data_IF_216468021835
#
_entry.id   IF_216468021835
#
_cell.length_a   1.000
_cell.length_b   1.000
_cell.length_c   1.000
_cell.angle_alpha   90.00
_cell.angle_beta   90.00
_cell.angle_gamma   90.00
#
_symmetry.space_group_name_H-M   'P 1'
#
loop_
_entity.id
_entity.type
_entity.pdbx_description
1 polymer ?
#
# COMPACT_ATOMS: atom_id res chain seq x y z
N UNK A 1 38.32 -19.35 1.77
CA UNK A 1 37.39 -18.76 3.07
C UNK A 1 36.20 -17.39 2.40
N UNK A 2 36.68 -16.74 2.02
CA UNK A 2 36.53 -15.52 1.25
C UNK A 2 35.14 -15.91 0.14
N UNK A 3 35.64 -16.86 -0.91
CA UNK A 3 34.73 -17.12 -1.92
C UNK A 3 33.86 -18.36 -1.06
N UNK A 4 33.53 -18.74 0.38
CA UNK A 4 32.13 -19.29 0.84
C UNK A 4 31.45 -18.68 1.62
N UNK A 5 31.98 -17.18 2.13
CA UNK A 5 31.46 -16.33 2.57
C UNK A 5 30.62 -15.30 1.50
N UNK A 6 31.20 -15.22 0.36
CA UNK A 6 29.83 -14.82 -0.82
C UNK A 6 28.64 -15.89 -1.22
N UNK A 7 29.31 -16.59 -1.55
CA UNK A 7 28.44 -17.66 -1.46
C UNK A 7 26.98 -17.98 -0.37
N UNK A 8 27.36 -17.23 0.57
CA UNK A 8 26.75 -17.76 1.60
C UNK A 8 25.63 -16.42 1.87
N UNK A 9 26.29 -15.25 1.48
CA UNK A 9 25.29 -13.98 1.05
C UNK A 9 24.47 -14.19 -0.18
N UNK A 10 24.69 -14.35 -1.10
CA UNK A 10 24.38 -14.74 -2.26
C UNK A 10 22.60 -15.37 -2.02
N UNK A 11 23.07 -17.02 -1.28
CA UNK A 11 21.92 -17.95 -0.89
C UNK A 11 21.42 -16.71 0.08
N UNK A 12 21.72 -16.08 1.11
CA UNK A 12 20.62 -15.52 1.75
C UNK A 12 19.94 -14.24 1.05
N UNK A 13 20.34 -13.71 0.28
CA UNK A 13 19.41 -13.18 -0.94
C UNK A 13 17.91 -13.68 -1.59
N UNK A 14 18.52 -14.72 -2.37
CA UNK A 14 18.32 -15.63 -3.15
C UNK A 14 16.84 -16.48 -1.76
N UNK A 15 17.01 -16.55 -0.51
CA UNK A 15 16.33 -16.86 -0.10
C UNK A 15 14.88 -15.88 0.67
N UNK A 16 15.68 -15.19 0.98
CA UNK A 16 14.85 -13.44 1.39
C UNK A 16 13.50 -13.53 0.18
N UNK A 17 14.12 -13.49 -1.33
CA UNK A 17 13.35 -13.09 -2.09
C UNK A 17 11.98 -14.44 -2.41
N UNK A 18 12.45 -15.25 -2.34
CA UNK A 18 11.54 -16.62 -1.80
C UNK A 18 10.27 -16.49 -1.03
N UNK A 19 11.24 -15.82 -0.01
CA UNK A 19 9.75 -15.41 1.24
C UNK A 19 9.23 -14.61 1.03
N UNK A 20 9.74 -13.23 0.50
CA UNK A 20 8.75 -12.41 0.01
C UNK A 20 7.66 -12.64 -0.84
N UNK A 21 8.40 -13.59 -1.68
CA UNK A 21 7.23 -14.09 -3.11
C UNK A 21 6.05 -15.05 -2.53
N UNK A 22 6.38 -15.78 -0.91
CA UNK A 22 5.67 -17.04 -0.48
C UNK A 22 4.75 -15.80 0.40
N UNK A 23 4.86 -14.82 0.83
CA UNK A 23 4.26 -14.15 1.93
C UNK A 23 3.14 -13.35 0.96
N UNK A 24 3.42 -13.01 -0.32
CA UNK A 24 3.01 -12.50 -1.31
C UNK A 24 1.81 -13.18 -1.53
N UNK A 25 1.60 -14.75 -1.95
CA UNK A 25 0.91 -15.85 -2.72
C UNK A 25 -0.12 -16.01 -1.12
N UNK A 26 0.71 -16.14 0.01
CA UNK A 26 -0.20 -16.29 1.28
C UNK A 26 -1.69 -15.65 1.64
N UNK A 27 -0.55 -14.24 1.56
CA UNK A 27 -1.79 -12.99 1.87
C UNK A 27 -3.04 -12.87 1.13
N UNK A 28 -2.85 -12.93 -0.61
CA UNK A 28 -3.41 -12.98 -2.22
C UNK A 28 -4.26 -13.99 -1.49
N UNK A 29 -4.19 -15.61 -0.70
CA UNK A 29 -4.96 -16.57 -0.76
C UNK A 29 -6.10 -16.19 0.31
N UNK A 30 -5.31 -15.35 1.36
CA UNK A 30 -5.78 -15.29 2.74
C UNK A 30 -7.44 -14.16 2.51
N UNK A 31 -6.88 -13.06 2.23
CA UNK A 31 -7.54 -11.92 2.21
C UNK A 31 -8.62 -11.86 0.87
N UNK A 32 -7.69 -11.99 -0.70
CA UNK A 32 -8.23 -11.92 -1.50
C UNK A 32 -8.89 -13.08 -2.04
N UNK A 33 -8.56 -14.78 -1.62
CA UNK A 33 -8.75 -15.32 -2.77
C UNK A 33 -8.77 -15.64 -3.57
N UNK A 34 -9.83 -15.17 -4.92
CA UNK A 34 -9.19 -15.10 -6.14
C UNK A 34 -8.96 -13.87 -6.49
N UNK A 35 -7.63 -13.19 -6.89
CA UNK A 35 -7.74 -11.72 -7.29
C UNK A 35 -8.23 -12.13 -8.92
N UNK A 36 -9.11 -11.06 -9.38
CA UNK A 36 -9.95 -10.84 -10.44
C UNK A 36 -9.04 -10.36 -11.82
N UNK A 37 -8.69 -10.47 -12.89
CA UNK A 37 -8.07 -9.83 -13.55
C UNK A 37 -7.89 -8.48 -13.85
N UNK A 38 -8.93 -7.81 -13.46
CA UNK A 38 -8.83 -6.62 -13.52
C UNK A 38 -8.09 -5.57 -12.54
N UNK A 39 -8.08 -6.45 -10.99
CA UNK A 39 -7.16 -6.29 -9.96
C UNK A 39 -5.74 -6.25 -10.18
N UNK A 40 -5.38 -7.51 -11.18
CA UNK A 40 -4.10 -7.56 -11.23
C UNK A 40 -3.54 -6.83 -12.63
N UNK A 41 -4.65 -6.04 -13.18
CA UNK A 41 -3.98 -5.51 -14.36
C UNK A 41 -3.94 -3.92 -13.36
N UNK A 42 -4.91 -3.75 -13.13
CA UNK A 42 -4.41 -2.13 -12.55
C UNK A 42 -3.51 -2.66 -11.39
N UNK A 43 -2.97 -3.74 -10.55
CA UNK A 43 -1.92 -3.30 -9.66
C UNK A 43 -0.44 -3.39 -10.84
N UNK A 44 -0.40 -3.79 -11.60
CA UNK A 44 0.34 -4.31 -12.74
C UNK A 44 1.04 -2.69 -12.81
N UNK A 45 -0.16 -2.26 -13.84
CA UNK A 45 0.38 -0.56 -13.94
C UNK A 45 0.65 0.07 -13.38
N UNK A 46 -0.07 0.53 -11.97
CA UNK A 46 0.52 1.31 -10.69
C UNK A 46 1.68 0.88 -9.76
N UNK A 47 1.90 -0.48 -10.07
CA UNK A 47 3.03 -0.91 -9.77
C UNK A 47 4.47 -0.33 -10.71
N UNK A 48 4.35 -0.96 -11.74
CA UNK A 48 5.27 -0.39 -13.14
C UNK A 48 5.62 1.44 -12.67
N UNK A 49 4.64 2.29 -12.80
CA UNK A 49 4.53 3.59 -12.45
C UNK A 49 5.25 3.88 -11.15
N UNK A 50 5.20 2.90 -9.90
CA UNK A 50 5.77 3.98 -9.04
C UNK A 50 7.19 2.94 -8.83
N UNK A 51 7.60 1.97 -9.38
CA UNK A 51 8.53 1.83 -9.79
C UNK A 51 9.91 2.79 -10.30
N UNK A 52 9.08 3.12 -11.90
CA UNK A 52 9.60 3.96 -12.36
C UNK A 52 10.01 5.31 -11.87
N UNK A 53 8.90 6.08 -11.10
CA UNK A 53 8.79 7.45 -10.18
C UNK A 53 10.29 7.19 -8.98
N UNK A 54 9.96 6.23 -8.51
CA UNK A 54 10.78 5.78 -7.61
C UNK A 54 12.32 5.96 -7.59
N UNK A 55 12.29 5.05 -9.01
CA UNK A 55 14.06 5.04 -9.40
C UNK A 55 14.48 6.21 -9.73
N UNK A 56 13.36 7.27 -10.12
CA UNK A 56 14.09 8.38 -10.81
C UNK A 56 14.27 9.79 -9.79
N UNK A 57 13.20 9.60 -8.90
CA UNK A 57 13.50 9.76 -7.75
C UNK A 57 15.17 9.63 -6.65
N UNK A 58 15.18 8.56 -6.94
CA UNK A 58 16.36 7.82 -6.05
C UNK A 58 17.65 7.99 -7.25
N UNK A 59 17.72 8.46 -8.44
CA UNK A 59 18.98 8.86 -9.25
C UNK A 59 19.38 10.59 -8.14
N UNK A 60 18.44 11.30 -7.66
CA UNK A 60 18.72 12.33 -6.93
C UNK A 60 19.84 12.05 -5.60
N UNK A 61 19.33 10.67 -4.73
CA UNK A 61 19.90 10.04 -4.04
C UNK A 61 21.35 8.73 -4.79
N UNK A 62 22.07 9.09 -5.27
CA UNK A 62 22.92 8.45 -5.98
C UNK A 62 24.01 7.85 -5.04
N UNK A 63 24.30 8.70 -4.25
CA UNK A 63 25.25 7.71 -3.19
C UNK A 63 24.51 7.18 -2.15
N UNK A 64 23.51 6.50 -1.62
CA UNK A 64 23.08 6.05 -0.63
C UNK A 64 22.23 4.72 -1.20
N UNK A 65 22.51 4.39 -2.38
CA UNK A 65 22.17 3.18 -3.43
C UNK A 65 22.65 1.29 -2.44
N UNK A 66 22.38 1.29 -1.07
CA UNK A 66 22.74 0.47 -0.12
C UNK A 66 21.52 -1.08 -0.35
N UNK A 67 21.94 -1.85 -0.31
CA UNK A 67 20.66 -2.85 -0.11
C UNK A 67 20.00 -3.31 1.30
N UNK A 68 20.15 -2.36 1.99
CA UNK A 68 19.38 -1.71 3.15
C UNK A 68 18.19 -1.20 2.50
N UNK A 69 18.46 -0.04 1.36
CA UNK A 69 17.29 0.68 0.69
C UNK A 69 16.85 0.17 0.11
N UNK A 70 17.00 -1.34 -0.90
CA UNK A 70 16.16 -1.75 -1.55
C UNK A 70 15.39 -2.73 -0.78
N UNK A 71 15.52 -3.10 -0.02
CA UNK A 71 15.11 -3.87 1.50
C UNK A 71 13.71 -3.04 1.52
N UNK A 72 13.98 -1.78 2.41
CA UNK A 72 12.88 -0.85 2.45
C UNK A 72 11.73 -0.47 0.96
N UNK A 73 12.80 -0.11 0.40
CA UNK A 73 11.94 0.21 -1.28
C UNK A 73 10.80 -1.14 -1.36
N UNK A 74 11.22 -2.04 -1.35
CA UNK A 74 10.34 -3.89 -1.58
C UNK A 74 9.55 -3.47 -0.75
N UNK A 75 9.46 -3.89 0.58
CA UNK A 75 8.54 -3.49 1.89
C UNK A 75 7.65 -2.38 1.54
N UNK A 76 7.94 -0.91 0.93
CA UNK A 76 6.75 -0.41 0.55
C UNK A 76 6.22 -0.68 -0.76
N UNK A 77 7.09 -1.40 -1.57
CA UNK A 77 6.27 -1.48 -2.38
C UNK A 77 5.13 -2.43 -2.65
N UNK A 78 5.53 -3.56 -1.56
CA UNK A 78 4.48 -4.32 -1.44
C UNK A 78 3.85 -3.53 -0.67
N UNK A 79 3.84 -3.21 0.47
CA UNK A 79 2.86 -2.97 1.15
C UNK A 79 1.40 -1.65 0.26
N UNK A 80 1.98 -1.18 -0.42
CA UNK A 80 1.69 -0.49 -1.62
C UNK A 80 0.54 -0.86 -2.65
N UNK A 81 1.02 -1.87 -2.44
CA UNK A 81 0.62 -3.21 -3.68
C UNK A 81 -1.26 -3.54 -2.88
N UNK A 82 -0.75 -3.77 -1.69
CA UNK A 82 -2.16 -4.16 -0.91
C UNK A 82 -3.13 -3.24 -0.62
N UNK A 83 -2.62 -1.85 -0.17
CA UNK A 83 -3.25 -0.77 -0.35
C UNK A 83 -3.84 -0.79 -1.28
N UNK A 84 -3.88 -0.67 -2.74
CA UNK A 84 -4.40 -0.62 -3.99
C UNK A 84 -5.10 -1.87 -4.11
N UNK A 85 -5.08 -2.53 -3.63
CA UNK A 85 -5.80 -4.19 -3.96
C UNK A 85 -6.83 -3.89 -3.30
N UNK A 86 -6.39 -3.35 -1.69
CA UNK A 86 -7.68 -3.13 -0.69
C UNK A 86 -9.08 -1.78 -1.60
N UNK A 87 -8.35 -0.93 -1.87
CA UNK A 87 -9.09 0.16 -2.52
C UNK A 87 -10.08 -0.54 -3.74
N UNK A 88 -9.09 -1.14 -4.82
CA UNK A 88 -10.16 -2.24 -5.57
C UNK A 88 -10.88 -3.05 -5.43
N UNK A 89 -11.09 -3.39 -4.18
CA UNK A 89 -11.97 -4.29 -3.71
C UNK A 89 -13.07 -3.58 -2.90
N UNK A 90 -12.89 -2.43 -2.12
CA UNK A 90 -13.87 -1.79 -1.60
C UNK A 90 -14.51 -1.14 -2.58
N UNK A 91 -14.39 -0.56 -3.83
CA UNK A 91 -14.46 0.21 -5.18
C UNK A 91 -15.27 -1.05 -5.93
N UNK A 92 -15.01 -2.29 -5.84
CA UNK A 92 -16.08 -3.22 -6.43
C UNK A 92 -17.33 -3.54 -5.32
N UNK A 93 -17.11 -3.27 -4.28
CA UNK A 93 -18.31 -3.70 -3.61
C UNK A 93 -19.45 -2.47 -4.00
N UNK A 94 -19.05 -1.46 -4.07
CA UNK A 94 -20.34 -0.86 -4.66
C UNK A 94 -20.61 -1.49 -6.24
N UNK A 95 -20.29 -2.18 -6.97
CA UNK A 95 -20.99 -2.25 -7.97
C UNK A 95 -21.48 -3.60 -7.79
N UNK A 96 -21.18 -4.41 -6.40
CA UNK A 96 -21.86 -5.64 -6.71
C UNK A 96 -23.17 -5.47 -5.66
N UNK A 97 -24.02 -6.49 -6.42
CA UNK A 97 -25.88 -6.09 -5.18
C UNK A 97 -25.47 -7.20 -4.41
N UNK A 98 -24.76 -8.27 -4.21
CA UNK A 98 -24.58 -9.24 -3.07
C UNK A 98 -23.29 -9.54 -2.73
N UNK A 99 -22.73 -8.99 -0.98
CA UNK A 99 -22.25 -9.06 -0.88
C UNK A 99 -21.92 -10.18 0.46
N UNK A 100 -20.68 -11.45 0.82
CA UNK A 100 -21.31 -12.08 1.95
C UNK A 100 -20.31 -11.63 3.12
N UNK A 101 -20.57 -12.37 4.01
CA UNK A 101 -19.72 -11.92 5.54
C UNK A 101 -18.57 -12.46 5.29
N UNK A 102 -17.90 -13.25 4.70
CA UNK A 102 -16.70 -13.66 4.68
C UNK A 102 -16.32 -13.02 3.36
N UNK A 103 -16.28 -11.74 2.71
CA UNK A 103 -16.44 -11.00 2.51
C UNK A 103 -15.89 -9.72 3.19
N UNK A 104 -16.45 -9.27 3.80
CA UNK A 104 -16.40 -8.16 4.92
C UNK A 104 -15.31 -8.86 6.03
N UNK A 105 -15.13 -10.23 6.44
CA UNK A 105 -13.81 -10.35 7.09
C UNK A 105 -13.08 -10.32 6.65
N UNK A 106 -12.75 -10.80 5.45
CA UNK A 106 -11.36 -10.60 4.60
C UNK A 106 -11.25 -8.92 4.40
N UNK A 107 -11.58 -8.38 3.98
CA UNK A 107 -11.37 -6.91 3.87
C UNK A 107 -10.83 -6.14 4.97
N UNK A 108 -11.83 -6.40 6.32
CA UNK A 108 -11.83 -5.75 7.50
C UNK A 108 -10.83 -6.40 8.05
N UNK A 109 -10.00 -7.18 8.30
CA UNK A 109 -8.65 -7.85 8.72
C UNK A 109 -7.85 -7.27 8.06
N UNK A 110 -7.98 -7.94 6.55
CA UNK A 110 -6.72 -6.78 5.81
C UNK A 110 -6.56 -4.99 5.84
N UNK A 111 -7.52 -4.30 6.28
CA UNK A 111 -7.70 -3.05 6.47
C UNK A 111 -7.11 -2.43 8.02
N UNK A 112 -7.15 -3.60 9.12
CA UNK A 112 -6.79 -3.43 10.04
C UNK A 112 -5.34 -3.85 10.00
N UNK A 113 -4.81 -4.78 9.27
CA UNK A 113 -3.48 -5.65 9.36
C UNK A 113 -2.83 -4.59 8.34
N UNK A 114 -3.19 -3.91 7.67
CA UNK A 114 -2.00 -2.91 6.69
C UNK A 114 -2.29 -1.40 7.63
N UNK A 115 -3.26 -0.88 8.08
CA UNK A 115 -3.01 0.00 9.46
C UNK A 115 -2.36 0.09 10.26
N UNK A 116 -2.58 -1.49 10.84
CA UNK A 116 -0.91 -1.20 12.06
C UNK A 116 0.18 -1.27 11.58
N UNK A 117 0.50 -1.85 10.69
CA UNK A 117 1.95 -1.84 9.71
C UNK A 117 2.44 -0.88 9.64
N UNK A 118 1.44 0.20 9.08
CA UNK A 118 1.67 1.39 8.01
C UNK A 118 1.99 2.31 9.94
N UNK A 119 1.29 2.35 10.53
CA UNK A 119 1.46 2.62 12.00
C UNK A 119 2.49 2.42 13.02
N UNK A 120 3.23 1.06 12.75
CA UNK A 120 4.40 0.39 13.18
C UNK A 120 5.48 0.83 12.62
N UNK A 121 5.71 1.16 11.28
CA UNK A 121 6.21 1.55 10.18
C UNK A 121 6.84 2.95 10.24
N UNK A 122 5.90 4.02 10.46
CA UNK A 122 5.98 5.46 10.57
C UNK A 122 6.51 5.60 12.30
N UNK A 123 6.39 4.43 12.93
CA UNK A 123 6.84 4.55 14.47
C UNK A 123 7.96 4.23 14.71
N UNK A 124 8.59 3.01 13.69
CA UNK A 124 10.39 3.15 13.46
C UNK A 124 10.94 4.18 12.87
N UNK A 125 10.42 4.40 11.78
CA UNK A 125 10.80 5.70 11.16
C UNK A 125 11.16 7.01 12.12
N UNK A 126 10.32 7.19 12.72
CA UNK A 126 10.33 8.01 13.95
C UNK A 126 11.46 8.32 15.09
N UNK A 127 11.01 7.07 15.52
CA UNK A 127 12.17 6.61 16.34
C UNK A 127 13.57 6.54 15.40
N UNK A 128 14.38 5.90 14.73
CA UNK A 128 15.21 6.00 13.73
C UNK A 128 15.64 6.94 13.79
N UNK A 129 14.74 8.27 13.22
CA UNK A 129 14.78 10.13 13.31
C UNK A 129 15.71 10.50 14.26
N UNK A 130 14.54 10.47 15.50
CA UNK A 130 15.34 10.64 16.90
C UNK A 130 16.71 10.49 16.94
N UNK A 131 17.22 9.20 17.45
CA UNK A 131 18.27 8.60 17.37
C UNK A 131 19.03 8.95 16.46
N UNK A 132 19.45 8.43 15.20
CA UNK A 132 20.02 8.83 13.99
C UNK A 132 20.23 9.82 13.27
N UNK A 133 19.11 11.24 13.96
CA UNK A 133 18.93 12.07 12.45
C UNK A 133 18.08 11.82 11.18
N UNK A 134 18.30 12.95 10.74
CA UNK A 134 17.58 12.87 9.45
C UNK A 134 18.26 11.82 7.89
N UNK A 135 17.69 10.73 7.87
CA UNK A 135 18.33 9.85 7.04
C UNK A 135 16.90 9.28 5.88
N UNK A 136 17.50 8.75 4.89
CA UNK A 136 16.45 7.80 4.23
C UNK A 136 15.20 6.95 4.46
N UNK A 137 14.88 6.85 5.48
CA UNK A 137 14.58 6.38 6.98
C UNK A 137 13.30 7.41 7.11
N UNK A 138 13.07 8.87 6.94
CA UNK A 138 12.47 9.97 7.24
C UNK A 138 11.57 9.66 5.86
N UNK A 139 12.42 9.48 4.86
CA UNK A 139 11.76 9.60 3.37
C UNK A 139 10.71 8.56 3.53
N UNK A 140 11.11 7.50 3.68
CA UNK A 140 10.60 5.93 3.64
C UNK A 140 9.26 6.27 4.88
N UNK A 141 9.64 7.10 5.88
CA UNK A 141 8.22 7.35 6.96
C UNK A 141 7.68 8.29 6.61
N UNK A 142 7.77 8.95 5.66
CA UNK A 142 6.63 9.88 4.75
C UNK A 142 5.44 9.21 3.90
N UNK A 143 6.16 8.20 3.45
CA UNK A 143 5.66 7.14 2.46
C UNK A 143 4.57 6.31 3.13
N UNK A 144 4.84 5.62 4.01
CA UNK A 144 3.73 4.94 5.16
C UNK A 144 3.03 5.82 6.00
N UNK A 145 2.98 7.34 6.16
CA UNK A 145 2.28 8.10 6.59
C UNK A 145 1.41 8.40 5.22
N UNK A 146 1.85 8.46 4.54
CA UNK A 146 0.92 8.57 3.19
C UNK A 146 0.12 7.41 3.05
N UNK A 147 0.28 6.00 3.44
CA UNK A 147 -0.26 4.91 2.97
C UNK A 147 -1.18 5.06 4.18
N UNK A 148 -0.71 5.31 5.68
CA UNK A 148 -2.13 5.38 6.73
C UNK A 148 -2.76 6.22 6.29
N UNK A 149 -2.89 6.86 5.51
CA UNK A 149 -3.97 8.22 5.31
C UNK A 149 -5.03 7.65 4.44
N UNK A 150 -4.12 6.66 2.99
CA UNK A 150 -5.20 5.79 1.60
C UNK A 150 -5.53 4.88 2.74
N UNK A 151 -5.02 4.36 3.66
CA UNK A 151 -5.95 2.82 4.64
C UNK A 151 -7.27 3.71 5.12
N UNK A 152 -7.07 4.82 5.92
CA UNK A 152 -8.36 5.41 6.44
C UNK A 152 -9.11 6.12 5.25
N UNK A 153 -8.73 6.30 4.46
CA UNK A 153 -9.84 6.85 3.12
C UNK A 153 -10.48 5.31 2.49
N UNK A 154 -9.76 4.35 2.47
CA UNK A 154 -10.16 3.00 1.91
C UNK A 154 -11.38 2.68 3.22
N UNK A 155 -11.19 2.78 4.57
CA UNK A 155 -12.16 2.33 5.48
C UNK A 155 -13.32 3.33 5.41
N UNK A 156 -12.70 4.73 5.26
CA UNK A 156 -14.23 5.90 5.09
C UNK A 156 -15.18 5.32 3.82
N UNK A 157 -14.72 5.02 2.64
CA UNK A 157 -15.91 4.43 1.15
C UNK A 157 -16.46 3.21 1.77
N UNK A 158 -15.56 2.30 2.72
CA UNK A 158 -15.98 0.76 2.98
C UNK A 158 -17.03 1.05 3.92
N UNK A 159 -16.93 1.98 4.55
CA UNK A 159 -17.74 2.21 5.75
C UNK A 159 -19.56 2.60 5.31
N UNK A 160 -19.01 3.98 4.19
CA UNK A 160 -20.74 4.52 3.57
C UNK A 160 -20.98 3.52 2.40
N UNK A 161 -20.28 2.80 1.66
CA UNK A 161 -20.98 1.39 1.12
C UNK A 161 -21.45 0.91 1.90
N UNK A 162 -21.11 0.20 2.61
CA UNK A 162 -21.77 -1.14 3.94
C UNK A 162 -22.90 -0.08 4.44
N UNK A 163 -23.20 1.06 4.81
CA UNK A 163 -24.04 1.73 5.08
C UNK A 163 -25.04 2.14 3.70
N UNK A 164 -24.70 2.06 2.84
CA UNK A 164 -25.79 2.34 1.43
C UNK A 164 -26.22 1.37 1.28
N UNK A 165 -25.68 0.24 1.36
CA UNK A 165 -26.23 -1.17 1.00
C UNK A 165 -27.21 -1.88 2.10
N UNK A 166 -27.34 -1.41 3.55
CA UNK A 166 -28.06 -1.97 4.07
C UNK A 166 -29.28 -0.62 4.35
N UNK A 167 -29.30 0.24 3.48
CA UNK A 167 -30.37 1.77 3.34
C UNK A 167 -31.56 1.17 2.62
N UNK A 168 -33.00 1.12 3.19
CA UNK A 168 -33.98 0.88 2.35
C UNK A 168 -34.13 1.88 0.84
N UNK A 169 -33.79 3.54 1.43
CA UNK A 169 -33.73 4.60 0.53
C UNK A 169 -32.06 4.68 -0.09
N UNK A 170 -32.44 4.94 -1.27
CA UNK A 170 -31.15 5.16 -2.37
C UNK A 170 -30.72 6.44 -1.29
N UNK A 171 -29.28 6.27 -0.95
CA UNK A 171 -28.80 7.88 -0.40
C UNK A 171 -28.11 9.07 -1.14
N UNK A 172 -28.78 10.22 -1.13
CA UNK A 172 -29.22 11.01 -2.25
C UNK A 172 -27.87 11.84 -1.83
N UNK A 173 -27.32 11.58 -1.05
CA UNK A 173 -26.18 12.34 -0.43
C UNK A 173 -25.15 12.25 -0.28
N UNK A 174 -24.65 10.61 -0.97
CA UNK A 174 -23.44 9.83 -1.17
C UNK A 174 -22.57 10.29 -1.85
N UNK A 175 -23.02 11.04 -2.97
CA UNK A 175 -21.57 11.22 -4.04
C UNK A 175 -21.23 12.99 -3.57
N UNK A 176 -21.51 13.80 -2.99
CA UNK A 176 -21.27 14.76 -1.77
C UNK A 176 -20.52 14.37 -0.86
N UNK A 177 -20.43 13.13 -0.02
CA UNK A 177 -19.71 12.78 0.60
C UNK A 177 -18.40 11.92 -0.10
N UNK A 178 -18.65 11.24 -1.14
CA UNK A 178 -17.66 11.10 -1.96
C UNK A 178 -16.71 12.03 -2.65
N UNK A 179 -17.28 12.96 -3.11
CA UNK A 179 -16.53 13.72 -3.07
C UNK A 179 -15.83 15.20 -2.46
N UNK A 180 -16.25 15.24 -1.08
CA UNK A 180 -15.35 15.81 -0.05
C UNK A 180 -14.58 14.67 0.47
N UNK A 181 -14.46 13.51 0.71
CA UNK A 181 -13.60 12.75 0.87
C UNK A 181 -12.56 12.41 -0.54
N UNK A 182 -13.08 12.77 -1.66
CA UNK A 182 -11.94 12.75 -2.37
C UNK A 182 -11.45 14.33 -2.73
N UNK A 183 -11.68 15.09 -1.98
CA UNK A 183 -11.27 16.56 -2.47
C UNK A 183 -10.40 16.90 -1.22
N UNK A 184 -10.72 16.06 -0.06
CA UNK A 184 -9.74 16.27 0.87
C UNK A 184 -8.54 15.32 1.08
N UNK A 185 -8.81 14.16 0.26
CA UNK A 185 -7.55 13.52 -0.03
C UNK A 185 -7.06 13.90 -1.59
N UNK A 186 -7.79 14.39 -2.62
CA UNK A 186 -6.98 14.92 -3.88
C UNK A 186 -6.64 16.78 -3.63
N UNK A 187 -6.44 16.88 -2.30
CA UNK A 187 -5.42 17.64 -1.77
C UNK A 187 -4.29 17.32 -1.28
N UNK A 188 -4.41 16.21 -0.64
CA UNK A 188 -3.29 15.36 -0.48
C UNK A 188 -2.71 13.98 -1.88
N UNK A 189 -3.32 13.92 -2.75
CA UNK A 189 -3.08 13.20 -3.61
C UNK A 189 -2.60 13.58 -4.88
N UNK A 190 -3.04 14.61 -5.10
CA UNK A 190 -3.58 16.03 -6.22
C UNK A 190 -2.25 16.51 -5.97
N UNK A 191 -1.56 17.26 -5.12
CA UNK A 191 -0.66 17.56 -4.63
C UNK A 191 0.88 16.84 -5.15
N UNK A 192 0.61 15.56 -5.57
CA UNK A 192 1.47 14.61 -6.07
C UNK A 192 1.29 14.11 -7.61
N UNK A 193 0.23 13.94 -8.10
CA UNK A 193 -0.14 13.83 -9.48
C UNK A 193 0.18 15.42 -10.46
N UNK A 194 -0.26 16.63 -10.20
CA UNK A 194 0.37 17.22 -10.80
C UNK A 194 1.71 18.23 -10.30
N UNK A 195 2.28 18.12 -8.97
CA UNK A 195 3.63 18.27 -8.67
C UNK A 195 4.82 17.84 -10.20
N UNK A 196 4.15 16.68 -10.39
CA UNK A 196 5.49 15.96 -11.53
C UNK A 196 5.48 16.20 -13.02
N UNK A 197 4.23 17.02 -12.76
CA UNK A 197 4.17 17.84 -14.67
C UNK A 197 4.71 19.48 -14.65
N UNK A 198 5.07 19.84 -13.78
CA UNK A 198 5.90 21.35 -13.46
C UNK A 198 7.38 20.61 -12.96
#
# INVERSE_FOLDING_TARGET
>A
MVLRGELEIQVIYVQAFIMVILVGKLMRKVFFGQLRAAEFEHLMERSWYAVTETCLAFTVFRDDFSPKFVALFTVLLFLKSFHWLAEDRVDFMERSPVISWLFHIRVLSLLTMLGALDLNFVCHAYQSTITKGASVQLVFGFEYAILLTIIINIFIKYTLHTIDLNSENPWDSKAVFLLYTELVMGESYGSYNYRLLL
#
